data_IF_860816283628
#
_entry.id   IF_860816283628
#
_cell.length_a   1.000
_cell.length_b   1.000
_cell.length_c   1.000
_cell.angle_alpha   90.00
_cell.angle_beta   90.00
_cell.angle_gamma   90.00
#
_symmetry.space_group_name_H-M   'P 1'
#
loop_
_entity.id
_entity.type
_entity.pdbx_description
1 polymer ?
#
# COMPACT_ATOMS: atom_id res chain seq x y z
N UNK A 1 -7.88 -10.51 12.63
CA UNK A 1 -7.80 -9.39 11.22
C UNK A 1 -6.88 -9.60 9.84
N UNK A 2 -6.07 -9.88 9.92
CA UNK A 2 -5.05 -10.57 8.62
C UNK A 2 -5.09 -12.20 8.75
N UNK A 3 -4.80 -12.60 9.88
CA UNK A 3 -4.71 -13.99 9.95
C UNK A 3 -5.89 -14.50 9.28
N UNK A 4 -7.60 -13.82 9.49
CA UNK A 4 -8.44 -14.12 9.06
C UNK A 4 -9.05 -14.06 7.61
N UNK A 5 -7.99 -13.11 7.09
CA UNK A 5 -8.61 -12.65 6.20
C UNK A 5 -7.71 -13.65 4.68
N UNK A 6 -6.46 -13.62 5.86
CA UNK A 6 -5.42 -15.49 5.24
C UNK A 6 -6.03 -16.54 5.29
N UNK A 7 -6.72 -16.88 6.19
CA UNK A 7 -7.53 -18.19 6.58
C UNK A 7 -8.78 -18.46 6.01
N UNK A 8 -9.37 -17.10 5.06
CA UNK A 8 -11.22 -17.30 4.27
C UNK A 8 -11.71 -17.05 5.14
N UNK A 9 -11.80 -16.78 6.46
CA UNK A 9 -12.65 -15.87 7.17
C UNK A 9 -13.17 -14.54 6.91
N UNK A 10 -13.05 -13.76 5.56
CA UNK A 10 -13.19 -12.47 5.21
C UNK A 10 -14.18 -12.01 5.80
N UNK A 11 -15.73 -12.40 6.34
CA UNK A 11 -16.08 -11.44 6.87
C UNK A 11 -15.84 -11.59 8.38
N UNK A 12 -15.04 -12.13 9.13
CA UNK A 12 -14.81 -12.02 10.31
C UNK A 12 -13.21 -11.13 10.64
N UNK A 13 -12.57 -11.17 9.13
CA UNK A 13 -11.24 -10.15 8.75
C UNK A 13 -11.68 -9.02 9.04
N UNK A 14 -12.78 -8.48 8.08
CA UNK A 14 -12.98 -7.27 8.21
C UNK A 14 -13.80 -6.39 9.12
N UNK A 15 -15.02 -6.94 9.68
CA UNK A 15 -15.44 -6.23 11.09
C UNK A 15 -14.17 -6.34 11.85
N UNK A 16 -13.00 -7.13 11.94
CA UNK A 16 -11.91 -6.43 13.20
C UNK A 16 -11.14 -5.52 12.79
N UNK A 17 -10.79 -5.47 11.49
CA UNK A 17 -10.12 -4.18 10.48
C UNK A 17 -11.10 -2.71 10.65
N UNK A 18 -12.30 -2.69 10.46
CA UNK A 18 -12.64 -1.97 10.89
C UNK A 18 -13.16 -1.08 11.82
N UNK A 19 -13.43 -2.08 12.61
CA UNK A 19 -13.52 -1.69 14.63
C UNK A 19 -12.31 -1.42 15.05
N UNK A 20 -10.90 -1.60 14.31
CA UNK A 20 -9.33 -1.11 14.59
C UNK A 20 -10.01 0.34 14.04
N UNK A 21 -9.91 0.05 12.99
CA UNK A 21 -10.14 1.93 12.31
C UNK A 21 -10.87 2.84 12.94
N UNK A 22 -11.80 2.36 13.22
CA UNK A 22 -12.83 3.24 14.42
C UNK A 22 -12.31 3.58 15.80
N UNK A 23 -11.44 2.68 16.39
CA UNK A 23 -10.96 3.21 17.99
C UNK A 23 -9.78 3.80 17.52
N UNK A 24 -8.92 3.48 16.63
CA UNK A 24 -7.90 4.48 16.08
C UNK A 24 -8.19 5.49 15.58
N UNK A 25 -9.10 6.29 14.91
CA UNK A 25 -9.50 7.37 14.22
C UNK A 25 -9.06 8.64 15.05
N UNK A 26 -9.14 9.02 16.41
CA UNK A 26 -8.43 10.20 16.99
C UNK A 26 -6.98 10.25 17.12
N UNK A 27 -5.79 8.80 16.67
CA UNK A 27 -4.80 8.69 17.05
C UNK A 27 -4.31 8.32 16.10
N UNK A 28 -4.82 8.59 14.41
CA UNK A 28 -4.53 7.99 12.97
C UNK A 28 -3.12 8.83 12.83
N UNK A 29 -2.94 10.03 13.25
CA UNK A 29 -1.82 10.49 12.64
C UNK A 29 -0.17 10.14 13.67
N UNK A 30 -0.75 9.52 15.06
CA UNK A 30 0.32 9.40 16.27
C UNK A 30 1.69 8.51 15.81
N UNK A 31 2.68 8.95 16.04
CA UNK A 31 3.51 7.71 15.50
C UNK A 31 3.50 6.36 16.07
N UNK A 32 2.69 6.36 17.11
CA UNK A 32 1.85 4.72 17.37
C UNK A 32 0.91 4.24 16.56
N UNK A 33 0.24 4.71 15.91
CA UNK A 33 -1.19 3.67 15.82
C UNK A 33 -0.88 4.23 13.96
N UNK A 34 -0.47 5.29 13.04
CA UNK A 34 -0.16 5.41 11.57
C UNK A 34 0.07 3.98 11.00
N UNK A 35 1.04 3.25 11.57
CA UNK A 35 1.22 1.86 11.32
C UNK A 35 0.11 1.49 10.74
N UNK A 36 -0.23 0.63 12.14
CA UNK A 36 -1.68 0.00 12.46
C UNK A 36 -2.82 0.58 11.47
N UNK A 37 -2.84 1.96 10.90
CA UNK A 37 -3.89 1.96 10.59
C UNK A 37 -4.06 2.11 8.67
N UNK A 38 -2.55 2.32 8.37
CA UNK A 38 -2.02 2.24 6.82
C UNK A 38 -2.43 1.01 6.65
N UNK A 39 -2.08 -0.49 7.70
CA UNK A 39 -2.06 -1.63 7.19
C UNK A 39 -3.19 -1.85 7.24
N UNK A 40 -4.28 -1.75 7.85
CA UNK A 40 -5.98 -1.98 8.43
C UNK A 40 -6.11 -1.52 7.07
N UNK A 41 -6.08 -0.19 6.31
CA UNK A 41 -6.67 -0.05 5.42
C UNK A 41 -6.46 0.09 4.05
N UNK A 42 -4.94 -0.59 4.16
CA UNK A 42 -4.27 -1.67 2.63
C UNK A 42 -5.22 -2.88 2.84
N UNK A 43 -5.27 -3.66 3.66
CA UNK A 43 -5.87 -4.99 3.85
C UNK A 43 -7.39 -5.08 3.57
N UNK A 44 -7.54 -4.08 4.35
CA UNK A 44 -9.67 -3.66 3.39
C UNK A 44 -9.48 -3.56 2.22
N UNK A 45 -8.53 -2.34 1.08
CA UNK A 45 -8.21 -2.33 -0.09
C UNK A 45 -8.27 -3.87 -0.59
N UNK A 46 -7.34 -4.35 -0.28
CA UNK A 46 -7.14 -5.48 -0.73
C UNK A 46 -8.22 -6.63 -1.18
N UNK A 47 -8.66 -6.70 0.08
CA UNK A 47 -10.13 -7.33 0.68
C UNK A 47 -11.32 -7.21 -0.63
N UNK A 48 -11.46 -6.08 -0.57
CA UNK A 48 -12.58 -5.40 -1.08
C UNK A 48 -12.23 -5.35 -3.10
N UNK A 49 -11.27 -5.49 -3.09
CA UNK A 49 -10.37 -5.73 -4.36
C UNK A 49 -10.83 -7.31 -5.20
N UNK A 50 -10.61 -8.16 -3.69
CA UNK A 50 -10.86 -9.59 -4.31
C UNK A 50 -12.30 -9.92 -4.37
N UNK A 51 -13.08 -9.10 -4.00
CA UNK A 51 -14.27 -9.14 -3.86
C UNK A 51 -14.80 -8.44 -4.92
N UNK A 52 -14.51 -8.13 -6.17
CA UNK A 52 -14.39 -7.56 -7.31
C UNK A 52 -15.40 -6.00 -7.10
N UNK A 53 -15.55 -5.52 -5.28
CA UNK A 53 -15.64 -4.68 -5.05
C UNK A 53 -14.48 -2.84 -5.11
N UNK A 54 -14.41 -2.44 -6.86
CA UNK A 54 -13.00 -1.78 -6.98
C UNK A 54 -13.32 -0.28 -6.14
N UNK A 55 -14.26 0.38 -6.16
CA UNK A 55 -14.46 1.75 -5.68
C UNK A 55 -14.22 1.43 -4.28
N UNK A 56 -15.05 0.51 -3.24
CA UNK A 56 -14.60 0.72 -2.01
C UNK A 56 -13.33 0.23 -1.86
N UNK A 57 -12.81 -0.76 -2.91
CA UNK A 57 -11.03 -0.89 -2.91
C UNK A 57 -10.23 0.48 -2.85
N UNK A 58 -10.93 0.94 -4.03
CA UNK A 58 -9.97 2.75 -4.18
C UNK A 58 -9.80 3.68 -3.03
N UNK A 59 -11.09 4.05 -2.15
CA UNK A 59 -11.13 4.39 -0.99
C UNK A 59 -10.40 4.45 -0.02
N UNK A 60 -10.29 3.18 0.31
CA UNK A 60 -9.63 2.52 1.42
C UNK A 60 -8.00 2.75 1.22
N UNK A 61 -7.52 3.05 -0.45
CA UNK A 61 -5.96 2.31 -0.81
C UNK A 61 -5.86 3.84 -1.16
N UNK A 62 -6.74 5.25 -1.55
CA UNK A 62 -6.45 6.64 -1.36
C UNK A 62 -6.45 7.08 -0.23
N UNK A 63 -7.04 6.61 0.74
CA UNK A 63 -7.14 7.18 2.36
C UNK A 63 -6.23 6.93 2.67
N UNK A 64 -5.56 5.47 2.27
CA UNK A 64 -3.80 4.83 3.58
C UNK A 64 -3.07 5.75 2.65
N UNK A 65 -2.76 5.94 1.18
CA UNK A 65 -1.90 6.59 0.93
C UNK A 65 -2.07 8.18 1.46
N UNK A 66 -2.96 8.85 1.44
CA UNK A 66 -3.27 10.37 1.59
C UNK A 66 -2.75 10.25 3.52
N UNK A 67 -2.80 9.40 4.52
CA UNK A 67 -2.79 9.38 5.50
C UNK A 67 -0.89 9.31 5.52
N UNK A 68 -0.23 7.83 5.11
CA UNK A 68 1.21 8.22 4.38
C UNK A 68 1.62 9.62 3.95
N UNK A 69 1.11 10.00 3.49
CA UNK A 69 1.87 11.62 2.91
C UNK A 69 1.64 12.21 3.73
N UNK A 70 0.55 12.83 4.65
CA UNK A 70 0.52 13.19 5.38
C UNK A 70 1.00 13.27 6.57
N UNK A 71 1.70 12.18 7.68
CA UNK A 71 2.39 11.65 8.22
C UNK A 71 4.05 11.71 7.98
N UNK A 72 4.15 11.62 6.83
CA UNK A 72 5.27 11.94 6.77
C UNK A 72 5.91 13.55 6.24
N UNK A 73 4.85 13.93 5.84
CA UNK A 73 5.24 15.56 5.81
C UNK A 73 4.98 16.55 7.15
N UNK A 74 4.12 15.64 8.26
CA UNK A 74 4.42 16.68 9.29
C UNK A 74 5.07 15.90 10.41
N UNK A 75 5.40 14.45 10.50
CA UNK A 75 6.18 14.26 11.45
C UNK A 75 7.96 13.68 10.70
N UNK A 76 7.45 12.58 9.67
CA UNK A 76 8.65 12.92 9.24
C UNK A 76 9.63 11.47 9.80
N UNK A 77 9.47 10.91 10.73
CA UNK A 77 10.33 9.73 11.27
C UNK A 77 9.09 8.39 11.05
N UNK A 78 9.77 7.16 11.70
CA UNK A 78 9.56 5.98 11.05
C UNK A 78 8.33 5.84 12.52
N UNK A 79 7.11 5.05 11.68
CA UNK A 79 6.18 4.74 13.40
C UNK A 79 6.82 3.62 14.07
N UNK A 80 5.70 3.56 14.60
CA UNK A 80 6.29 2.31 15.65
C UNK A 80 5.39 1.36 14.60
N UNK A 81 6.34 0.05 14.42
CA UNK A 81 6.13 -0.65 13.69
C UNK A 81 4.85 -2.03 14.51
N UNK A 82 3.52 -2.46 14.44
CA UNK A 82 2.94 -3.14 14.58
C UNK A 82 3.40 -4.28 15.89
N UNK A 83 4.13 -4.87 15.27
CA UNK A 83 4.44 -5.89 15.84
C UNK A 83 5.78 -5.88 17.15
N UNK A 84 6.03 -4.70 16.99
CA UNK A 84 6.95 -4.42 18.22
C UNK A 84 6.02 -4.23 20.29
N UNK A 85 4.87 -4.11 19.52
CA UNK A 85 3.95 -4.00 20.86
C UNK A 85 3.86 -5.49 21.86
N UNK A 86 4.50 -6.46 21.00
CA UNK A 86 4.46 -8.10 21.76
C UNK A 86 6.14 -8.25 21.93
N UNK A 87 6.58 -7.19 22.14
CA UNK A 87 8.23 -7.69 21.46
C UNK A 87 8.94 -6.83 23.06
N UNK A 88 9.37 -7.08 24.07
CA UNK A 88 10.47 -6.75 25.05
C UNK A 88 11.40 -5.50 24.21
N UNK A 89 11.45 -4.92 25.12
CA UNK A 89 12.58 -3.95 24.91
C UNK A 89 13.45 -3.82 24.00
N UNK A 90 14.16 -5.23 24.11
CA UNK A 90 15.72 -5.42 23.88
C UNK A 90 15.49 -6.27 22.62
N UNK A 91 14.47 -6.29 22.16
CA UNK A 91 13.81 -6.96 21.17
C UNK A 91 13.17 -6.68 19.97
N UNK A 92 12.94 -4.71 20.23
CA UNK A 92 12.16 -3.78 19.46
C UNK A 92 13.05 -3.56 18.22
N UNK A 93 12.63 -3.24 17.33
CA UNK A 93 13.12 -3.09 15.89
C UNK A 93 14.17 -1.32 15.58
N UNK A 94 15.03 -1.78 15.10
CA UNK A 94 16.18 -0.32 14.69
C UNK A 94 15.03 0.71 14.29
N UNK A 95 15.52 1.97 14.48
CA UNK A 95 14.84 3.22 13.38
C UNK A 95 14.95 3.00 11.99
N UNK A 96 15.75 2.37 11.55
CA UNK A 96 16.40 1.88 9.88
C UNK A 96 15.37 0.75 9.51
N UNK A 97 15.31 -0.06 10.67
CA UNK A 97 14.14 -1.03 9.70
C UNK A 97 13.07 -1.16 10.39
N UNK A 98 12.38 -0.35 11.12
CA UNK A 98 10.93 -0.03 11.23
C UNK A 98 10.78 1.63 9.60
N UNK A 99 11.65 2.33 9.07
CA UNK A 99 11.83 2.71 7.97
C UNK A 99 11.38 2.35 6.73
N UNK A 100 12.33 0.79 6.89
CA UNK A 100 12.25 -0.17 5.82
C UNK A 100 10.86 -0.77 5.75
N UNK A 101 10.79 -1.32 7.21
CA UNK A 101 9.12 -1.73 6.94
C UNK A 101 7.65 -1.11 6.58
N UNK A 102 7.92 0.32 6.81
CA UNK A 102 7.04 1.11 6.44
C UNK A 102 6.96 1.47 4.95
N UNK A 103 8.57 1.54 4.76
CA UNK A 103 8.34 2.21 3.17
C UNK A 103 7.65 0.61 2.36
N UNK A 104 8.35 -0.17 3.09
CA UNK A 104 7.48 -1.67 2.32
C UNK A 104 5.94 -1.27 2.24
N UNK A 105 5.47 -1.22 3.67
CA UNK A 105 4.36 -1.51 3.30
C UNK A 105 3.64 0.16 2.06
N UNK A 106 3.88 0.71 2.17
CA UNK A 106 3.60 2.65 1.48
C UNK A 106 3.72 1.50 0.01
N UNK A 107 4.83 1.12 -0.32
CA UNK A 107 5.20 0.64 -1.46
C UNK A 107 3.69 -0.95 -2.35
N UNK A 108 3.76 -1.16 -1.22
CA UNK A 108 2.42 -2.41 -1.37
C UNK A 108 1.22 -1.64 -1.66
N UNK A 109 0.74 -0.72 -0.66
CA UNK A 109 -0.18 0.31 -1.18
C UNK A 109 -0.21 0.93 -2.85
N UNK A 110 0.87 1.32 -3.21
CA UNK A 110 0.95 1.92 -4.16
C UNK A 110 0.77 0.92 -5.43
N UNK A 111 1.43 -0.03 -5.30
CA UNK A 111 1.07 -1.53 -6.11
C UNK A 111 -0.46 -2.11 -6.29
N UNK A 112 -0.90 -2.27 -5.50
CA UNK A 112 -2.89 -2.41 -5.55
C UNK A 112 -3.41 -1.39 -6.04
N UNK A 113 -3.19 -0.03 -5.94
CA UNK A 113 -3.80 1.00 -6.33
C UNK A 113 -3.64 1.44 -7.85
N UNK A 114 -2.53 1.01 -8.45
CA UNK A 114 -1.81 0.28 -9.86
C UNK A 114 -3.18 -0.44 -10.78
N UNK A 115 -3.16 -1.65 -9.56
CA UNK A 115 -4.32 -2.77 -10.12
C UNK A 115 -5.81 -2.01 -9.95
N UNK A 116 -6.35 -1.52 -8.89
CA UNK A 116 -7.57 -0.94 -9.13
C UNK A 116 -7.99 0.03 -9.91
N UNK A 117 -6.91 0.72 -10.32
CA UNK A 117 -6.83 1.56 -11.43
C UNK A 117 -6.78 1.41 -12.58
N UNK A 118 -6.83 0.24 -12.91
CA UNK A 118 -6.46 -0.85 -14.25
C UNK A 118 -7.46 -1.12 -14.22
N UNK A 119 -8.10 -2.03 -13.29
CA UNK A 119 -9.69 -2.29 -13.48
C UNK A 119 -10.40 -1.12 -13.63
N UNK A 120 -10.64 0.04 -13.25
CA UNK A 120 -11.12 1.31 -13.84
C UNK A 120 -11.18 1.43 -14.72
N UNK A 121 -10.14 1.09 -15.90
CA UNK A 121 -9.61 1.87 -17.10
C UNK A 121 -9.10 2.93 -16.95
N UNK A 122 -8.51 3.46 -16.14
CA UNK A 122 -7.65 4.49 -15.66
C UNK A 122 -6.58 4.77 -15.88
N UNK A 123 -6.32 3.87 -17.05
CA UNK A 123 -4.81 3.45 -17.58
C UNK A 123 -3.84 4.31 -17.12
N UNK A 124 -3.99 5.65 -17.22
CA UNK A 124 -2.64 6.94 -16.93
C UNK A 124 -2.22 6.43 -15.60
N UNK A 125 -3.10 6.65 -14.68
CA UNK A 125 -3.04 6.81 -12.93
C UNK A 125 -2.70 5.66 -12.52
N UNK A 126 -2.85 4.79 -13.19
CA UNK A 126 -2.42 2.79 -13.09
C UNK A 126 -1.09 2.68 -13.55
N UNK A 127 -0.44 3.27 -14.47
CA UNK A 127 0.67 3.55 -15.40
C UNK A 127 1.69 4.14 -14.34
N UNK A 128 0.89 5.55 -13.70
CA UNK A 128 1.87 6.36 -12.54
C UNK A 128 2.10 5.66 -11.85
N UNK A 129 1.14 4.64 -10.96
CA UNK A 129 1.52 3.90 -9.47
C UNK A 129 2.57 2.58 -9.85
N UNK A 130 2.49 2.75 -11.44
CA UNK A 130 3.38 1.11 -11.63
C UNK A 130 4.68 2.08 -11.65
N UNK A 131 4.68 2.91 -11.80
CA UNK A 131 5.98 3.35 -12.35
C UNK A 131 6.69 3.89 -10.69
N UNK A 132 5.69 4.25 -10.32
CA UNK A 132 6.32 5.01 -8.85
C UNK A 132 6.23 3.54 -7.59
N UNK A 133 5.92 2.45 -7.76
CA UNK A 133 6.06 1.35 -7.48
C UNK A 133 7.44 0.56 -7.74
N UNK A 134 7.67 0.52 -8.85
CA UNK A 134 9.16 -0.22 -9.69
C UNK A 134 10.14 1.37 -9.14
N UNK A 135 10.20 2.31 -9.00
CA UNK A 135 11.32 3.53 -8.47
C UNK A 135 11.38 2.69 -7.32
N UNK A 136 10.37 2.90 -6.10
CA UNK A 136 10.64 2.36 -4.77
C UNK A 136 11.00 1.13 -4.68
N UNK A 137 10.60 0.22 -5.10
CA UNK A 137 11.62 -1.05 -5.37
C UNK A 137 12.95 -1.50 -5.73
N UNK A 138 13.44 -0.30 -6.45
CA UNK A 138 14.82 0.05 -6.61
C UNK A 138 15.41 0.67 -5.66
N UNK A 139 15.02 1.42 -5.39
CA UNK A 139 15.43 2.60 -3.74
C UNK A 139 15.74 1.58 -3.06
N UNK A 140 14.92 0.71 -2.59
CA UNK A 140 14.95 -0.16 -0.91
C UNK A 140 15.44 -1.09 -1.67
N UNK A 141 15.46 -1.83 -2.82
CA UNK A 141 16.00 -2.89 -2.91
C UNK A 141 15.27 -4.14 -2.48
N UNK A 142 14.30 -3.76 -2.81
CA UNK A 142 13.02 -4.91 -2.38
C UNK A 142 12.05 -5.09 -3.48
N UNK A 143 12.67 -6.07 -4.47
CA UNK A 143 12.00 -6.67 -5.35
C UNK A 143 12.85 -8.20 -5.94
N UNK A 144 11.48 -8.35 -6.48
CA UNK A 144 12.16 -9.87 -7.00
C UNK A 144 12.57 -9.86 -8.65
N UNK A 145 14.17 -9.44 -9.04
CA UNK A 145 14.47 -9.07 -10.01
C UNK A 145 13.81 -9.87 -11.56
N UNK A 146 13.10 -10.84 -12.01
CA UNK A 146 12.83 -11.18 -12.88
C UNK A 146 11.33 -10.67 -12.90
N UNK A 147 10.42 -10.53 -11.80
CA UNK A 147 9.07 -9.80 -11.88
C UNK A 147 9.20 -8.48 -11.96
N UNK A 148 10.04 -7.87 -11.14
CA UNK A 148 10.64 -6.34 -11.38
C UNK A 148 10.73 -5.68 -13.37
N UNK A 149 11.73 -6.66 -14.01
CA UNK A 149 12.19 -6.54 -15.06
C UNK A 149 11.23 -6.98 -15.84
N UNK A 150 9.71 -7.97 -15.78
CA UNK A 150 8.60 -7.93 -16.61
C UNK A 150 7.87 -7.00 -16.45
N UNK A 151 7.67 -6.26 -15.18
CA UNK A 151 6.23 -4.85 -14.99
C UNK A 151 7.20 -4.13 -15.14
N UNK A 152 8.57 -3.47 -15.84
CA UNK A 152 9.13 -2.18 -16.01
C UNK A 152 9.00 -2.96 -17.76
N UNK A 153 8.90 -3.94 -18.17
CA UNK A 153 9.00 -4.03 -19.70
C UNK A 153 7.46 -3.69 -20.18
N UNK A 154 6.70 -3.91 -19.66
CA UNK A 154 4.62 -4.03 -19.72
C UNK A 154 4.38 -2.34 -19.53
N UNK A 155 5.61 -1.62 -18.31
CA UNK A 155 5.21 -0.52 -18.43
C UNK A 155 5.69 0.69 -19.74
N UNK A 156 6.65 -0.07 -20.02
CA UNK A 156 7.58 0.41 -21.28
C UNK A 156 6.75 0.57 -22.54
N UNK A 157 6.43 -1.11 -22.57
CA UNK A 157 5.42 -1.11 -23.40
C UNK A 157 4.12 -0.17 -23.47
N UNK A 158 3.52 0.09 -22.46
CA UNK A 158 2.10 0.81 -22.62
C UNK A 158 2.63 2.66 -22.78
N UNK A 159 3.83 2.92 -22.74
CA UNK A 159 4.46 4.20 -23.25
C UNK A 159 4.82 4.14 -24.72
N UNK A 160 5.31 3.10 -25.23
CA UNK A 160 5.79 3.04 -26.48
C UNK A 160 3.74 3.36 -27.57
N UNK A 161 3.37 2.48 -26.59
CA UNK A 161 1.98 2.88 -27.62
C UNK A 161 0.70 4.32 -27.39
N UNK A 162 1.17 4.77 -26.56
CA UNK A 162 0.56 5.62 -25.99
C UNK A 162 0.98 6.75 -26.59
N UNK A 163 2.48 7.02 -27.50
CA UNK A 163 3.06 7.94 -28.29
C UNK A 163 3.18 7.68 -29.59
N UNK A 164 2.62 6.13 -30.04
CA UNK A 164 2.16 6.00 -31.33
C UNK A 164 1.28 6.17 -31.56
N UNK A 165 0.20 6.06 -30.64
CA UNK A 165 -1.21 7.06 -30.86
C UNK A 165 -1.38 8.34 -30.95
N UNK A 166 -0.63 9.35 -30.10
CA UNK A 166 -0.32 10.67 -30.30
C UNK A 166 0.03 11.23 -31.13
N UNK A 167 1.21 10.49 -32.09
CA UNK A 167 1.29 10.73 -33.35
C UNK A 167 0.56 10.46 -34.34
N UNK A 168 -0.23 9.87 -34.11
CA UNK A 168 -1.10 8.88 -35.26
C UNK A 168 -2.42 10.14 -35.45
N UNK A 169 -2.42 11.22 -34.47
CA UNK A 169 -3.31 12.15 -34.69
C UNK A 169 -2.93 13.63 -34.97
#
# INVERSE_FOLDING_TARGET
GVNHIDTEELSAGEEHLVKCLRLLRRYRLSHDCVSLCIQAQNNLGILWSEREEIETAQAYLESSEALYNQYMKEVGSPPLDPTERFLPEEEKLTEQERSKRFEKVYTHNLYYLAQVYQHLEMFEKAAHYCHSTLKRQLEHNAYHPIEWAINAATLSQFYINKNFIQKSY
#
